data_IF_646021594355
#
_entry.id   IF_646021594355
#
_cell.length_a   1.000
_cell.length_b   1.000
_cell.length_c   1.000
_cell.angle_alpha   90.00
_cell.angle_beta   90.00
_cell.angle_gamma   90.00
#
_symmetry.space_group_name_H-M   'P 1'
#
loop_
_entity.id
_entity.type
_entity.pdbx_description
1 polymer ?
#
# COMPACT_ATOMS: atom_id res chain seq x y z
N UNK A 1 -7.47 20.41 29.88
CA UNK A 1 -9.24 19.71 30.47
C UNK A 1 -8.87 18.09 30.24
N UNK A 2 -8.55 17.59 28.82
CA UNK A 2 -8.13 16.57 29.22
C UNK A 2 -7.09 15.71 29.77
N UNK A 3 -5.69 17.34 29.20
CA UNK A 3 -4.57 16.60 29.94
C UNK A 3 -3.71 17.04 31.56
N UNK A 4 -4.73 17.25 31.97
CA UNK A 4 -4.62 17.59 33.51
C UNK A 4 -5.20 16.64 34.40
N UNK A 5 -5.70 15.62 34.22
CA UNK A 5 -6.13 14.24 34.62
C UNK A 5 -5.62 13.32 34.22
N UNK A 6 -4.58 13.47 33.78
CA UNK A 6 -3.79 11.94 32.71
C UNK A 6 -2.45 12.70 32.21
N UNK A 7 -1.31 12.73 32.98
CA UNK A 7 -0.66 13.65 33.02
C UNK A 7 0.55 12.71 31.64
N UNK A 8 0.45 11.45 31.96
CA UNK A 8 1.15 10.27 31.20
C UNK A 8 0.65 10.58 29.73
N UNK A 9 -0.92 11.12 29.61
CA UNK A 9 -1.08 11.30 28.13
C UNK A 9 -0.11 12.66 27.41
N UNK A 10 0.14 13.38 28.16
CA UNK A 10 0.61 14.98 27.81
C UNK A 10 1.98 14.44 27.11
N UNK A 11 2.69 13.65 28.12
CA UNK A 11 3.90 13.13 28.32
C UNK A 11 3.95 12.48 26.68
N UNK A 12 3.17 11.45 26.51
CA UNK A 12 3.33 10.33 25.91
C UNK A 12 3.19 11.57 24.39
N UNK A 13 2.10 12.53 24.47
CA UNK A 13 1.71 13.36 23.05
C UNK A 13 3.33 14.63 22.81
N UNK A 14 3.85 14.86 24.00
CA UNK A 14 5.13 15.63 23.25
C UNK A 14 6.01 14.61 22.65
N UNK A 15 6.31 13.47 23.19
CA UNK A 15 6.91 12.32 22.77
C UNK A 15 6.37 12.07 21.05
N UNK A 16 5.33 12.26 21.02
CA UNK A 16 4.93 11.96 19.40
C UNK A 16 5.28 13.49 17.96
N UNK A 17 4.99 14.06 19.06
CA UNK A 17 5.19 15.47 18.57
C UNK A 17 6.37 15.73 17.74
N UNK A 18 7.71 14.85 18.78
CA UNK A 18 8.93 15.63 18.90
C UNK A 18 9.79 14.45 17.42
N UNK A 19 9.19 13.97 17.47
CA UNK A 19 8.99 12.68 16.68
C UNK A 19 8.18 12.95 15.27
N UNK A 20 7.66 13.73 15.23
CA UNK A 20 5.85 13.83 14.16
C UNK A 20 6.74 15.10 13.06
N UNK A 21 6.77 14.36 12.16
CA UNK A 21 7.42 14.99 10.47
C UNK A 21 5.81 16.02 9.76
N UNK A 22 6.61 17.31 10.05
CA UNK A 22 5.52 17.63 9.90
C UNK A 22 5.20 18.25 8.92
N UNK A 23 6.23 17.63 8.01
CA UNK A 23 5.59 17.84 6.40
C UNK A 23 5.05 16.79 5.72
N UNK A 24 4.93 15.64 6.12
CA UNK A 24 4.10 14.59 6.48
C UNK A 24 2.48 14.98 6.38
N UNK A 25 2.22 16.04 6.98
CA UNK A 25 0.58 16.56 7.55
C UNK A 25 0.31 17.68 6.36
N UNK A 26 1.15 18.15 5.22
CA UNK A 26 0.66 19.19 4.31
C UNK A 26 0.22 18.48 3.53
N UNK A 27 -1.01 19.10 2.98
CA UNK A 27 -1.56 19.05 1.57
C UNK A 27 -0.24 18.01 0.71
N UNK A 28 -0.54 17.32 0.39
CA UNK A 28 -0.03 16.31 -0.50
C UNK A 28 -0.88 17.10 -1.97
N UNK A 29 -0.05 17.58 -2.80
CA UNK A 29 -0.64 17.50 -4.30
C UNK A 29 -0.85 16.43 -4.58
N UNK A 30 -2.07 15.57 -5.16
CA UNK A 30 -2.14 14.53 -5.41
C UNK A 30 -1.68 14.43 -6.86
N UNK A 31 -0.44 13.77 -6.84
CA UNK A 31 0.10 13.91 -8.51
C UNK A 31 -0.91 12.62 -8.95
N UNK A 32 -1.36 12.84 -10.19
CA UNK A 32 -2.09 11.79 -11.10
C UNK A 32 -1.18 10.75 -11.32
N UNK A 33 -1.58 9.38 -12.11
CA UNK A 33 -0.60 8.35 -12.44
C UNK A 33 0.14 8.75 -14.24
N UNK A 34 1.98 9.33 -13.30
CA UNK A 34 2.60 9.33 -14.67
C UNK A 34 3.37 8.20 -15.40
N UNK A 35 3.13 7.53 -16.41
CA UNK A 35 2.90 6.49 -17.39
C UNK A 35 4.31 6.74 -17.62
N UNK A 36 4.75 7.67 -17.72
CA UNK A 36 6.31 7.83 -18.33
C UNK A 36 7.57 7.25 -16.94
N UNK A 37 7.52 8.22 -15.80
CA UNK A 37 7.94 7.83 -14.40
C UNK A 37 7.82 6.49 -14.18
N UNK A 38 6.34 5.65 -14.34
CA UNK A 38 6.57 4.43 -13.69
C UNK A 38 7.25 3.55 -14.73
N UNK A 39 7.29 3.82 -16.11
CA UNK A 39 8.20 2.73 -17.31
C UNK A 39 9.17 2.75 -16.57
N UNK A 40 10.08 3.49 -15.87
CA UNK A 40 11.51 3.63 -15.13
C UNK A 40 11.68 2.68 -13.89
N UNK A 41 10.52 2.23 -13.43
CA UNK A 41 10.47 1.27 -12.03
C UNK A 41 9.82 0.22 -12.34
N UNK A 42 9.14 0.09 -13.20
CA UNK A 42 8.05 -0.88 -13.71
C UNK A 42 8.55 -2.60 -13.36
N UNK A 43 9.61 -2.77 -14.08
CA UNK A 43 10.48 -3.81 -13.36
C UNK A 43 10.53 -4.50 -11.73
N UNK A 44 10.45 -3.53 -11.35
CA UNK A 44 10.89 -3.07 -9.45
C UNK A 44 9.28 -3.26 -8.34
N UNK A 45 8.22 -3.23 -9.34
CA UNK A 45 7.05 -2.46 -8.89
C UNK A 45 6.05 -4.24 -8.95
N UNK A 46 5.52 -4.83 -8.13
CA UNK A 46 4.62 -5.83 -7.84
C UNK A 46 2.86 -5.10 -7.50
N UNK A 47 2.01 -5.21 -7.56
CA UNK A 47 0.98 -4.97 -7.03
C UNK A 47 0.16 -5.98 -7.01
N UNK A 48 -0.21 -5.97 -5.33
CA UNK A 48 -1.29 -7.47 -4.68
C UNK A 48 -2.86 -7.05 -4.92
N UNK A 49 -3.69 -6.97 -4.81
CA UNK A 49 -4.90 -7.02 -4.65
C UNK A 49 -6.16 -8.00 -4.49
N UNK A 50 -6.65 -7.69 -3.18
CA UNK A 50 -7.79 -8.23 -2.88
C UNK A 50 -8.89 -8.08 -4.04
N UNK A 51 -9.44 -9.52 -4.42
CA UNK A 51 -10.68 -9.66 -5.30
C UNK A 51 -11.92 -8.51 -4.36
N UNK A 52 -12.37 -8.61 -3.35
CA UNK A 52 -13.41 -7.99 -2.80
C UNK A 52 -13.85 -6.41 -3.61
N UNK A 53 -15.12 -6.76 -4.46
CA UNK A 53 -15.46 -5.43 -5.38
C UNK A 53 -14.31 -5.10 -6.46
N UNK A 54 -13.95 -6.12 -6.91
CA UNK A 54 -12.57 -5.82 -8.35
C UNK A 54 -13.48 -5.31 -9.31
N UNK A 55 -14.76 -5.26 -9.77
CA UNK A 55 -16.20 -4.35 -10.35
C UNK A 55 -15.37 -3.05 -10.32
N UNK A 56 -15.30 -2.32 -9.19
CA UNK A 56 -15.16 -1.09 -8.81
C UNK A 56 -13.40 -0.60 -9.23
N UNK A 57 -12.65 -1.64 -9.23
CA UNK A 57 -11.08 -1.40 -9.74
C UNK A 57 -10.45 -1.77 -11.36
N UNK A 58 -12.05 -1.72 -11.87
CA UNK A 58 -11.87 -2.02 -13.24
C UNK A 58 -10.44 -0.57 -13.85
N UNK A 59 -10.66 0.21 -13.69
CA UNK A 59 -9.82 1.24 -14.30
C UNK A 59 -8.53 0.98 -13.35
N UNK A 60 -8.23 0.56 -12.21
CA UNK A 60 -6.87 0.59 -12.11
C UNK A 60 -6.10 -0.76 -12.55
N UNK A 61 -7.25 -1.74 -12.52
CA UNK A 61 -6.52 -2.75 -13.56
C UNK A 61 -5.88 -2.96 -14.55
N UNK A 62 -7.04 -1.75 -15.49
CA UNK A 62 -6.90 -1.68 -16.92
C UNK A 62 -5.63 -1.04 -16.86
N UNK A 63 -4.71 0.25 -16.07
CA UNK A 63 -3.83 0.45 -15.99
C UNK A 63 -2.72 -0.21 -15.46
N UNK A 64 -2.74 -1.09 -14.75
CA UNK A 64 -1.78 -2.16 -14.70
C UNK A 64 -1.30 -2.73 -15.97
N UNK A 65 -2.88 -3.71 -16.32
CA UNK A 65 -2.21 -4.44 -17.78
C UNK A 65 -1.91 -3.39 -18.98
N UNK A 66 -2.71 -2.16 -19.28
CA UNK A 66 -2.02 -1.38 -20.06
C UNK A 66 -0.70 -1.03 -20.01
N UNK A 67 -0.47 -0.70 -19.12
CA UNK A 67 0.88 -0.37 -18.44
C UNK A 67 2.22 -1.51 -18.26
N UNK A 68 1.52 -2.86 -18.66
CA UNK A 68 2.46 -3.99 -17.88
C UNK A 68 2.98 -4.02 -17.02
N UNK A 69 2.08 -3.61 -16.00
CA UNK A 69 2.83 -4.39 -14.72
C UNK A 69 2.64 -5.59 -14.00
N UNK A 70 3.30 -6.28 -13.36
CA UNK A 70 3.21 -7.12 -12.56
C UNK A 70 2.06 -6.95 -11.45
N UNK A 71 0.98 -7.91 -11.16
CA UNK A 71 -0.10 -7.89 -10.75
C UNK A 71 -0.46 -9.41 -10.54
N UNK A 72 -1.19 -9.26 -9.06
CA UNK A 72 -1.97 -10.46 -8.91
C UNK A 72 -3.59 -10.31 -7.71
N UNK A 73 -4.60 -10.76 -8.03
CA UNK A 73 -5.72 -10.83 -7.47
C UNK A 73 -5.42 -11.66 -6.50
N UNK A 74 -5.52 -11.50 -5.31
CA UNK A 74 -5.99 -12.74 -3.91
C UNK A 74 -7.15 -13.28 -4.06
N UNK A 75 -7.51 -14.13 -4.36
CA UNK A 75 -9.12 -14.74 -4.27
C UNK A 75 -9.70 -14.72 -3.03
N UNK A 76 -11.08 -14.27 -2.60
CA UNK A 76 -11.40 -14.30 -1.84
C UNK A 76 -11.07 -13.37 -0.45
N UNK A 77 -9.86 -12.37 -0.95
CA UNK A 77 -9.64 -11.16 0.17
C UNK A 77 -9.83 -9.89 -0.10
N UNK A 78 -10.44 -9.27 1.17
CA UNK A 78 -11.13 -7.79 1.37
C UNK A 78 -9.96 -6.70 0.89
N UNK A 79 -10.26 -5.74 1.36
CA UNK A 79 -9.52 -4.27 1.51
C UNK A 79 -8.06 -4.76 2.11
N UNK A 80 -8.39 -5.16 3.14
CA UNK A 80 -7.20 -5.92 3.85
C UNK A 80 -6.26 -6.93 4.01
N UNK A 81 -5.79 -6.96 2.80
CA UNK A 81 -5.54 -8.33 2.10
C UNK A 81 -3.85 -8.83 3.28
N UNK A 82 -3.25 -7.91 3.91
CA UNK A 82 -2.14 -8.26 4.86
C UNK A 82 -3.11 -8.90 5.88
N UNK A 83 -4.28 -8.24 6.56
CA UNK A 83 -4.91 -9.28 7.17
C UNK A 83 -5.99 -10.22 7.23
N UNK A 84 -6.52 -10.44 6.15
CA UNK A 84 -6.89 -11.83 5.54
C UNK A 84 -6.41 -12.68 5.18
N UNK A 85 -5.35 -12.47 4.43
CA UNK A 85 -4.35 -13.64 4.18
C UNK A 85 -2.81 -13.41 4.30
N UNK A 86 -2.13 -13.25 5.13
CA UNK A 86 -0.93 -12.65 5.83
C UNK A 86 -0.05 -13.58 4.99
N UNK A 87 -0.47 -15.00 4.83
CA UNK A 87 0.62 -16.16 4.48
C UNK A 87 0.54 -16.45 2.85
N UNK A 88 -0.58 -16.19 2.25
CA UNK A 88 -0.56 -15.77 0.94
C UNK A 88 0.02 -14.56 0.35
N UNK A 89 -0.59 -13.50 0.82
CA UNK A 89 0.48 -12.05 0.80
C UNK A 89 1.91 -12.10 0.67
N UNK A 90 2.34 -12.91 2.19
CA UNK A 90 3.79 -12.79 2.51
C UNK A 90 4.17 -13.70 1.36
N UNK A 91 4.03 -15.06 1.53
CA UNK A 91 4.67 -16.17 -0.08
C UNK A 91 4.61 -14.83 -1.03
N UNK A 92 3.75 -14.43 -1.59
CA UNK A 92 4.03 -13.38 -3.24
C UNK A 92 5.08 -12.06 -2.96
N UNK A 93 5.31 -11.31 -1.91
CA UNK A 93 6.35 -10.63 -1.29
C UNK A 93 7.68 -11.42 -1.34
N UNK A 94 7.82 -12.12 -0.83
CA UNK A 94 9.13 -13.21 -0.59
C UNK A 94 9.68 -13.69 -1.96
N UNK A 95 8.43 -14.48 -3.03
CA UNK A 95 8.77 -14.71 -4.35
C UNK A 95 8.41 -13.77 -5.10
N UNK A 96 8.51 -12.19 -4.87
CA UNK A 96 8.75 -11.17 -5.73
C UNK A 96 10.33 -11.02 -5.55
N UNK A 97 10.38 -10.36 -4.18
CA UNK A 97 11.93 -10.31 -3.80
C UNK A 97 13.37 -11.27 -4.26
N UNK A 98 12.81 -12.17 -4.24
CA UNK A 98 14.10 -13.44 -4.58
C UNK A 98 14.29 -13.47 -5.76
N UNK A 99 13.07 -12.97 -6.72
CA UNK A 99 13.35 -13.23 -8.19
C UNK A 99 12.47 -14.63 -8.55
N UNK A 100 11.98 -15.42 -7.35
CA UNK A 100 10.92 -16.40 -7.86
C UNK A 100 9.73 -16.35 -8.97
N UNK A 101 9.75 -16.61 -9.75
CA UNK A 101 8.91 -16.92 -10.98
C UNK A 101 7.34 -17.03 -10.32
N UNK A 102 6.59 -15.81 -9.34
CA UNK A 102 4.97 -16.22 -9.30
C UNK A 102 4.35 -16.88 -10.58
N UNK A 103 4.40 -18.24 -10.62
CA UNK A 103 3.20 -18.72 -11.35
C UNK A 103 1.88 -18.10 -11.58
N UNK A 104 1.58 -17.75 -13.26
CA UNK A 104 0.33 -17.24 -13.51
C UNK A 104 -0.82 -18.12 -13.40
#
# INVERSE_FOLDING_TARGET
MATEKNPEVAEHLVLLMKNHNQQAMFIHKLELYNREKAVAVKEKLYFLIGEYKLDRKRDFIKLLTDGGFRYQVIPGAGHGINHEQPEAVNREIVSFLLGQKVER
#
